data_IF_351245773289
#
_entry.id   IF_351245773289
#
_cell.length_a   1.000
_cell.length_b   1.000
_cell.length_c   1.000
_cell.angle_alpha   90.00
_cell.angle_beta   90.00
_cell.angle_gamma   90.00
#
_symmetry.space_group_name_H-M   'P 1'
#
loop_
_entity.id
_entity.type
_entity.pdbx_description
1 polymer ?
#
# COMPACT_ATOMS: atom_id res chain seq x y z
N UNK A 1 8.00 -5.44 17.54
CA UNK A 1 8.20 -6.07 16.20
C UNK A 1 7.98 -4.80 15.63
N UNK A 2 9.08 -4.76 14.38
CA UNK A 2 9.02 -3.53 13.39
C UNK A 2 8.13 -2.79 12.37
N UNK A 3 6.89 -3.31 12.44
CA UNK A 3 6.15 -3.05 11.34
C UNK A 3 5.58 -4.39 11.15
N UNK A 4 4.62 -3.65 9.57
CA UNK A 4 4.22 -5.04 9.01
C UNK A 4 5.28 -5.30 8.07
N UNK A 5 5.00 -6.67 7.70
CA UNK A 5 6.36 -7.51 7.21
C UNK A 5 5.90 -7.26 5.27
N UNK A 6 4.39 -7.71 5.15
CA UNK A 6 3.42 -7.77 3.72
C UNK A 6 2.30 -7.84 3.96
N UNK A 7 1.30 -7.30 3.03
CA UNK A 7 -0.01 -7.22 2.76
C UNK A 7 -0.54 -8.64 1.83
N UNK A 8 -1.36 -9.34 2.39
CA UNK A 8 -1.79 -9.95 0.95
C UNK A 8 -3.29 -9.66 0.87
N UNK A 9 -3.80 -9.40 -0.64
CA UNK A 9 -5.13 -8.96 -1.02
C UNK A 9 -5.41 -10.11 -2.34
N UNK A 10 -6.62 -10.37 -2.33
CA UNK A 10 -7.50 -11.01 -3.74
C UNK A 10 -7.17 -10.33 -5.06
N UNK A 11 -7.41 -10.75 -6.05
CA UNK A 11 -7.46 -10.04 -7.34
C UNK A 11 -8.44 -10.89 -8.29
N UNK A 12 -9.25 -10.07 -9.37
CA UNK A 12 -10.06 -11.04 -10.19
C UNK A 12 -9.27 -11.19 -11.46
N UNK A 13 -7.94 -10.17 -12.06
CA UNK A 13 -7.15 -10.03 -12.41
C UNK A 13 -6.08 -9.52 -12.53
N UNK A 14 -4.90 -10.49 -12.94
CA UNK A 14 -3.51 -10.36 -12.19
C UNK A 14 -2.97 -9.65 -13.09
N UNK A 15 -3.54 -9.62 -14.25
CA UNK A 15 -3.13 -8.92 -15.54
C UNK A 15 -3.20 -7.17 -15.33
N UNK A 16 -4.29 -6.90 -15.43
CA UNK A 16 -4.67 -5.33 -14.50
C UNK A 16 -3.97 -4.97 -13.32
N UNK A 17 -3.80 -5.99 -12.40
CA UNK A 17 -2.87 -5.24 -10.96
C UNK A 17 -1.87 -5.41 -11.44
N UNK A 18 -1.29 -6.15 -11.75
CA UNK A 18 0.43 -5.91 -12.89
C UNK A 18 0.55 -4.63 -13.49
N UNK A 19 -0.11 -4.21 -14.24
CA UNK A 19 -0.08 -3.37 -15.03
C UNK A 19 0.10 -2.10 -14.31
N UNK A 20 -1.55 -2.34 -13.02
CA UNK A 20 -1.63 -0.76 -12.05
C UNK A 20 -0.37 -1.00 -11.20
N UNK A 21 0.22 -1.41 -10.45
CA UNK A 21 1.02 -1.83 -9.86
C UNK A 21 2.37 -1.73 -10.09
N UNK A 22 3.27 -2.36 -11.04
CA UNK A 22 4.28 -2.32 -11.93
C UNK A 22 4.10 -0.80 -12.57
N UNK A 23 3.46 -1.29 -14.00
CA UNK A 23 4.02 -0.02 -15.14
C UNK A 23 3.05 1.47 -14.41
N UNK A 24 2.00 1.46 -13.44
CA UNK A 24 1.67 2.74 -13.41
C UNK A 24 2.06 3.66 -12.02
N UNK A 25 2.07 2.39 -11.26
CA UNK A 25 2.60 2.98 -9.93
C UNK A 25 4.23 2.74 -9.22
N UNK A 26 4.97 2.16 -10.51
CA UNK A 26 6.07 1.87 -10.35
C UNK A 26 7.37 0.82 -9.49
N UNK A 27 6.17 0.12 -9.31
CA UNK A 27 6.48 -1.12 -7.74
C UNK A 27 7.57 -2.19 -8.88
N UNK A 28 8.02 -2.56 -8.34
CA UNK A 28 8.87 -3.82 -8.48
C UNK A 28 8.48 -5.07 -8.36
N UNK A 29 8.40 -5.77 -9.63
CA UNK A 29 7.48 -7.50 -9.34
C UNK A 29 8.05 -8.40 -9.60
N UNK A 30 7.76 -9.67 -8.82
CA UNK A 30 8.12 -10.90 -9.01
C UNK A 30 6.61 -11.62 -9.46
N UNK A 31 6.62 -12.65 -10.39
CA UNK A 31 5.72 -13.79 -10.28
C UNK A 31 6.05 -14.60 -9.91
N UNK A 32 4.73 -15.48 -9.44
CA UNK A 32 4.66 -16.86 -8.58
C UNK A 32 3.79 -17.76 -8.90
N UNK A 33 3.20 -18.34 -10.25
CA UNK A 33 1.79 -19.34 -9.97
C UNK A 33 0.99 -18.20 -10.24
N UNK A 34 -0.23 -18.33 -9.70
CA UNK A 34 -1.48 -17.27 -9.45
C UNK A 34 -1.13 -16.23 -8.56
N UNK A 35 -0.05 -16.02 -8.50
CA UNK A 35 0.29 -14.65 -7.59
C UNK A 35 1.29 -13.58 -7.90
N UNK A 36 1.45 -12.78 -7.55
CA UNK A 36 2.16 -11.30 -7.95
C UNK A 36 2.37 -10.70 -6.42
N UNK A 37 3.58 -10.92 -6.43
CA UNK A 37 4.38 -9.69 -5.15
C UNK A 37 5.13 -8.45 -5.70
N UNK A 38 4.80 -7.70 -5.07
CA UNK A 38 5.11 -6.33 -5.20
C UNK A 38 6.14 -5.49 -4.40
N UNK A 39 6.71 -4.75 -4.28
CA UNK A 39 7.72 -3.90 -3.39
C UNK A 39 8.49 -2.79 -4.14
N UNK A 40 9.21 -2.62 -2.81
CA UNK A 40 10.59 -1.93 -3.69
C UNK A 40 11.50 -2.56 -4.56
N UNK A 41 12.59 -2.02 -5.06
CA UNK A 41 13.67 -2.84 -5.78
C UNK A 41 14.35 -4.51 -5.77
N UNK A 42 14.06 -4.46 -3.92
CA UNK A 42 14.50 -5.53 -3.58
C UNK A 42 13.67 -6.87 -3.07
N UNK A 43 12.12 -6.26 -3.16
CA UNK A 43 11.25 -6.60 -2.78
C UNK A 43 11.66 -7.35 -1.38
N UNK A 44 11.83 -6.01 -0.22
CA UNK A 44 12.44 -5.87 1.13
C UNK A 44 11.05 -6.14 1.83
N UNK A 45 11.46 -7.17 3.26
CA UNK A 45 10.21 -7.21 4.19
C UNK A 45 9.98 -5.63 4.61
N UNK A 46 8.45 -5.45 4.71
CA UNK A 46 8.07 -4.50 5.06
C UNK A 46 7.55 -2.95 3.90
N UNK A 47 8.07 -3.42 2.83
CA UNK A 47 7.35 -3.10 1.61
C UNK A 47 6.93 -3.72 0.73
N UNK A 48 5.99 -5.16 0.94
CA UNK A 48 5.83 -6.00 0.05
C UNK A 48 3.94 -6.26 0.27
N UNK A 49 3.74 -5.94 -0.77
CA UNK A 49 2.23 -6.60 -1.54
C UNK A 49 1.97 -7.32 -2.03
N UNK A 50 1.39 -8.27 -1.85
CA UNK A 50 1.10 -9.44 -2.57
C UNK A 50 -0.58 -9.40 -3.09
N UNK A 51 -0.86 -9.86 -4.20
CA UNK A 51 -2.13 -10.23 -4.91
C UNK A 51 -2.40 -12.29 -5.37
N UNK A 52 -3.06 -12.60 -4.58
CA UNK A 52 -3.38 -14.16 -5.26
C UNK A 52 -4.67 -13.89 -6.43
N UNK A 53 -4.72 -14.66 -7.26
CA UNK A 53 -5.57 -14.72 -8.30
C UNK A 53 -6.81 -15.31 -7.64
N UNK A 54 -8.18 -14.91 -7.60
CA UNK A 54 -9.44 -15.26 -6.86
C UNK A 54 -10.65 -15.00 -7.45
N UNK A 55 -10.83 -15.98 -8.20
CA UNK A 55 -12.01 -16.17 -9.02
C UNK A 55 -13.10 -15.36 -9.14
N UNK A 56 -13.78 -14.53 -9.64
CA UNK A 56 -15.02 -13.48 -8.98
C UNK A 56 -14.70 -12.73 -7.42
N UNK A 57 -13.42 -12.59 -7.34
CA UNK A 57 -13.26 -11.43 -6.36
C UNK A 57 -14.19 -10.49 -6.18
N UNK A 58 -14.66 -10.17 -4.69
CA UNK A 58 -15.45 -9.23 -4.10
C UNK A 58 -15.00 -8.76 -2.89
N UNK A 59 -13.88 -7.39 -3.09
CA UNK A 59 -13.41 -6.86 -2.06
C UNK A 59 -14.76 -6.35 -0.53
N UNK A 60 -15.81 -6.68 -0.90
CA UNK A 60 -17.09 -6.11 -0.55
C UNK A 60 -16.97 -6.65 1.58
N UNK A 61 -16.66 -7.97 0.93
CA UNK A 61 -16.55 -8.80 2.27
C UNK A 61 -15.61 -8.66 3.11
N UNK A 62 -13.91 -8.29 2.62
CA UNK A 62 -12.90 -8.07 2.84
C UNK A 62 -12.75 -7.34 4.75
N UNK A 63 -11.75 -7.74 5.55
CA UNK A 63 -11.89 -6.89 6.39
C UNK A 63 -10.90 -6.15 6.44
N UNK A 64 -9.99 -6.32 5.63
CA UNK A 64 -8.67 -4.64 5.05
C UNK A 64 -9.74 -3.58 4.21
N UNK A 65 -9.73 -2.59 5.09
CA UNK A 65 -10.62 -1.43 4.70
C UNK A 65 -9.78 -0.29 4.01
N UNK A 66 -8.55 -0.08 4.18
CA UNK A 66 -7.53 0.43 2.94
C UNK A 66 -5.82 -0.36 3.55
N UNK A 67 -5.24 -0.05 2.43
CA UNK A 67 -3.38 -0.38 2.15
C UNK A 67 -2.87 0.72 2.07
N UNK A 68 -1.78 1.60 2.83
CA UNK A 68 -0.93 2.41 2.66
C UNK A 68 0.20 1.60 2.23
N UNK A 69 0.37 3.11 1.34
CA UNK A 69 1.77 2.67 -0.02
C UNK A 69 2.25 3.62 0.64
N UNK A 70 3.81 3.82 0.85
CA UNK A 70 4.63 5.14 1.48
C UNK A 70 5.81 5.58 0.68
N UNK A 71 5.25 6.85 0.35
CA UNK A 71 6.64 7.55 -0.46
C UNK A 71 7.35 8.29 0.34
N UNK A 72 8.48 8.55 -0.18
CA UNK A 72 9.47 9.98 0.55
C UNK A 72 9.42 10.90 1.16
N UNK A 73 8.09 11.68 0.32
CA UNK A 73 7.99 12.91 0.76
C UNK A 73 6.83 13.34 0.51
N UNK A 74 6.24 14.65 0.78
CA UNK A 74 4.72 15.33 0.50
C UNK A 74 4.73 16.09 -1.34
N UNK A 75 6.25 15.64 -1.72
CA UNK A 75 6.11 16.44 -3.19
C UNK A 75 5.75 14.93 -3.59
N UNK A 76 5.82 14.04 -3.75
CA UNK A 76 5.55 12.74 -4.12
C UNK A 76 4.41 12.61 -4.20
N UNK A 77 3.23 13.17 -3.62
CA UNK A 77 2.01 12.96 -3.80
C UNK A 77 1.18 13.73 -5.07
N UNK A 78 1.52 14.85 -5.75
CA UNK A 78 1.29 15.72 -6.18
C UNK A 78 1.89 14.53 -7.68
N UNK A 79 2.85 14.12 -7.55
CA UNK A 79 3.22 13.44 -8.80
C UNK A 79 2.46 11.98 -8.90
N UNK A 80 2.33 11.57 -7.96
CA UNK A 80 1.49 10.01 -8.08
C UNK A 80 -0.03 10.79 -8.69
N UNK A 81 -0.72 11.97 -8.26
CA UNK A 81 -1.99 12.75 -8.78
C UNK A 81 -1.98 12.85 -10.12
N UNK A 82 -0.51 13.32 -10.72
CA UNK A 82 -0.58 13.18 -12.16
C UNK A 82 -0.74 11.67 -12.89
N UNK A 83 0.04 11.25 -12.27
CA UNK A 83 0.38 9.90 -12.62
C UNK A 83 -1.17 9.21 -12.94
N UNK A 84 -2.04 9.02 -12.11
CA UNK A 84 -3.12 8.88 -11.75
C UNK A 84 -4.19 9.59 -12.57
N UNK A 85 -4.29 10.61 -12.80
CA UNK A 85 -5.16 11.47 -13.38
C UNK A 85 -4.85 11.21 -15.55
N UNK A 86 -3.22 11.59 -15.38
CA UNK A 86 -3.10 10.53 -16.72
C UNK A 86 -3.42 9.30 -17.34
N UNK A 87 -3.76 7.97 -15.94
CA UNK A 87 -4.45 7.00 -16.72
C UNK A 87 -5.76 7.00 -16.07
N UNK A 88 -6.22 7.86 -15.89
CA UNK A 88 -7.82 8.11 -15.95
C UNK A 88 -8.32 7.47 -14.26
N UNK A 89 -7.52 6.77 -13.27
CA UNK A 89 -7.88 6.36 -12.08
C UNK A 89 -8.18 7.44 -11.27
N UNK A 90 -9.28 7.64 -10.93
CA UNK A 90 -10.06 8.08 -9.87
C UNK A 90 -9.27 8.43 -8.49
N UNK A 91 -9.39 9.69 -7.89
CA UNK A 91 -8.34 9.50 -6.04
C UNK A 91 -8.88 10.85 -6.00
N UNK A 92 -8.68 10.65 -4.66
CA UNK A 92 -9.76 11.92 -3.34
C UNK A 92 -8.26 12.62 -3.58
N UNK A 93 -8.94 14.34 -3.16
CA UNK A 93 -8.06 15.35 -2.25
C UNK A 93 -7.07 14.62 -1.21
N UNK A 94 -5.48 15.81 -1.55
CA UNK A 94 -4.48 15.34 -0.61
C UNK A 94 -5.28 15.78 0.70
N UNK A 95 -5.08 14.66 2.02
CA UNK A 95 -5.87 15.03 3.39
C UNK A 95 -4.27 14.70 4.44
N UNK A 96 -4.72 15.16 5.69
CA UNK A 96 -4.06 15.07 6.71
C UNK A 96 -4.15 13.89 7.68
N UNK A 97 -3.20 12.64 8.36
CA UNK A 97 -3.70 12.21 9.17
C UNK A 97 -2.04 11.61 10.50
N UNK A 98 -2.59 12.70 11.60
CA UNK A 98 -2.19 12.81 12.54
C UNK A 98 0.23 13.52 11.82
N UNK A 99 -0.52 14.68 11.20
CA UNK A 99 1.02 15.20 10.51
C UNK A 99 1.31 14.77 9.74
N UNK A 100 0.98 13.51 8.81
CA UNK A 100 1.23 12.89 7.29
C UNK A 100 0.07 13.33 6.51
N UNK A 101 0.41 13.50 5.40
CA UNK A 101 -0.40 13.79 4.38
C UNK A 101 -0.12 12.68 3.38
N UNK A 102 -1.35 12.24 2.77
CA UNK A 102 -2.20 11.24 1.80
C UNK A 102 -3.19 11.49 1.41
N UNK A 103 -3.67 10.71 -0.04
CA UNK A 103 -4.91 10.82 -0.36
C UNK A 103 -4.90 9.18 -0.82
N UNK A 104 -6.59 9.13 -1.17
CA UNK A 104 -6.57 7.66 -1.39
C UNK A 104 -7.24 7.24 -3.15
N UNK A 105 -6.86 6.17 -3.43
CA UNK A 105 -7.62 5.89 -4.96
C UNK A 105 -7.62 4.33 -4.29
N UNK A 106 -8.65 3.70 -5.50
CA UNK A 106 -9.11 2.45 -5.67
C UNK A 106 -8.30 1.52 -6.80
N UNK A 107 -8.59 0.47 -6.45
CA UNK A 107 -7.88 -0.56 -7.63
C UNK A 107 -8.98 -1.02 -8.60
N UNK A 108 -9.06 -1.77 -9.36
CA UNK A 108 -9.63 -2.51 -9.89
C UNK A 108 -11.18 -3.37 -10.21
N UNK A 109 -10.63 -3.94 -8.40
CA UNK A 109 -11.23 -4.72 -7.85
C UNK A 109 -11.71 -3.67 -6.59
N UNK A 110 -11.71 -2.58 -6.80
CA UNK A 110 -12.32 -1.64 -5.84
C UNK A 110 -11.55 -1.83 -4.46
N UNK A 111 -10.39 -2.22 -4.24
CA UNK A 111 -9.97 -1.99 -2.88
C UNK A 111 -9.30 -0.66 -2.46
N UNK A 112 -9.59 -0.38 -1.46
CA UNK A 112 -8.95 0.88 -1.24
C UNK A 112 -7.11 0.99 -1.11
N UNK A 113 -6.50 1.76 -1.47
CA UNK A 113 -5.55 2.47 -1.19
C UNK A 113 -4.95 3.63 -1.10
N UNK A 114 -3.95 3.97 -0.12
CA UNK A 114 -3.63 5.37 0.19
C UNK A 114 -2.10 5.55 -0.20
N UNK A 115 -1.52 6.62 -1.06
CA UNK A 115 -0.02 7.41 -0.98
C UNK A 115 -0.12 7.67 -0.13
N UNK A 116 0.83 7.31 1.36
CA UNK A 116 1.28 8.04 2.15
C UNK A 116 2.49 8.93 2.46
N UNK A 117 2.46 9.56 2.39
CA UNK A 117 3.91 10.54 2.72
C UNK A 117 4.33 10.26 3.97
N UNK A 118 5.74 9.83 4.17
CA UNK A 118 6.94 9.57 5.13
C UNK A 118 7.45 10.45 5.34
N UNK A 119 7.81 11.95 4.78
CA UNK A 119 8.17 12.88 5.37
C UNK A 119 7.48 12.80 6.98
N UNK A 120 8.65 13.57 7.71
CA UNK A 120 8.69 13.59 9.37
C UNK A 120 8.28 12.16 10.24
N UNK A 121 8.48 11.46 9.27
CA UNK A 121 8.40 9.75 9.93
C UNK A 121 9.75 9.07 10.40
N UNK A 122 9.44 8.61 11.84
CA UNK A 122 10.71 8.34 12.73
C UNK A 122 10.27 6.80 12.41
N UNK A 123 9.69 6.16 12.23
CA UNK A 123 9.21 5.17 12.65
C UNK A 123 9.96 3.49 11.88
N UNK A 124 9.82 2.83 10.77
CA UNK A 124 9.74 1.59 10.09
C UNK A 124 10.66 2.55 8.70
N UNK A 125 11.90 2.33 8.29
CA UNK A 125 12.73 2.64 7.11
C UNK A 125 11.86 2.50 5.68
N UNK A 126 12.25 2.76 5.07
CA UNK A 126 11.75 2.89 3.47
C UNK A 126 12.66 1.78 2.79
N UNK A 127 12.10 1.29 2.18
CA UNK A 127 13.27 0.21 1.34
C UNK A 127 13.90 1.16 0.12
N UNK A 128 14.08 0.34 -1.12
CA UNK A 128 15.37 1.23 -2.15
C UNK A 128 13.94 1.49 -3.62
N UNK A 129 14.62 2.59 -3.97
CA UNK A 129 13.79 2.65 -5.36
C UNK A 129 14.23 2.04 -6.73
N UNK A 130 13.23 1.48 -7.53
CA UNK A 130 13.70 1.28 -8.77
C UNK A 130 13.96 1.63 -10.01
N UNK A 131 14.91 1.54 -10.85
CA UNK A 131 15.50 2.23 -11.58
C UNK A 131 14.66 2.02 -13.06
N UNK A 132 14.21 0.83 -12.82
CA UNK A 132 13.20 0.40 -14.09
C UNK A 132 11.58 0.67 -14.49
N UNK A 133 11.64 1.86 -12.96
CA UNK A 133 10.49 3.16 -13.28
C UNK A 133 10.03 4.06 -13.57
N UNK A 134 9.44 4.40 -14.53
CA UNK A 134 8.88 5.74 -14.76
C UNK A 134 8.29 6.19 -13.72
N UNK A 135 8.52 6.94 -12.73
CA UNK A 135 8.03 7.16 -11.62
C UNK A 135 9.33 7.97 -11.07
N UNK A 136 9.51 8.97 -11.13
CA UNK A 136 10.76 9.57 -10.23
C UNK A 136 11.49 8.52 -8.98
N UNK A 137 12.56 8.56 -8.53
CA UNK A 137 13.14 7.39 -7.71
C UNK A 137 13.23 8.30 -6.62
N UNK A 138 12.97 9.49 -6.53
CA UNK A 138 12.99 10.20 -5.01
C UNK A 138 11.41 10.35 -4.72
N UNK A 139 10.37 9.56 -5.24
CA UNK A 139 8.72 9.78 -4.70
C UNK A 139 8.12 8.61 -4.75
N UNK A 140 9.58 7.27 -5.25
CA UNK A 140 8.46 6.30 -5.29
C UNK A 140 8.09 5.44 -4.55
N UNK A 141 6.69 4.73 -4.48
CA UNK A 141 6.77 3.99 -3.48
C UNK A 141 7.81 2.75 -2.68
N UNK A 142 8.02 3.04 -1.61
CA UNK A 142 9.19 2.31 -1.16
C UNK A 142 8.92 1.63 0.50
N UNK A 143 7.78 1.37 0.69
CA UNK A 143 7.33 1.08 1.96
C UNK A 143 5.90 0.49 1.98
N UNK A 144 5.69 -0.15 3.05
CA UNK A 144 3.79 -0.19 3.07
C UNK A 144 3.22 0.50 4.41
N UNK A 145 2.39 1.52 4.20
CA UNK A 145 1.77 2.14 4.83
C UNK A 145 0.92 2.09 6.27
N UNK A 146 0.24 2.48 6.87
CA UNK A 146 -0.64 2.31 7.77
C UNK A 146 -1.91 1.01 6.92
N UNK A 147 -2.17 0.05 7.82
CA UNK A 147 -3.39 -0.83 6.73
C UNK A 147 -4.09 -0.41 7.80
N UNK A 148 -5.74 -0.19 7.49
CA UNK A 148 -6.83 -0.08 8.09
C UNK A 148 -7.56 -1.05 7.81
N UNK A 149 -8.26 -2.05 8.98
CA UNK A 149 -9.11 -3.20 9.34
C UNK A 149 -10.07 -3.04 9.84
N UNK A 150 -11.04 -3.68 9.21
CA UNK A 150 -12.69 -3.72 10.34
C UNK A 150 -12.45 -4.81 10.82
N UNK A 151 -12.74 -4.38 12.22
CA UNK A 151 -12.96 -5.32 13.35
C UNK A 151 -14.31 -5.63 14.16
N UNK A 152 -15.18 -6.55 14.03
CA UNK A 152 -16.87 -6.19 15.02
C UNK A 152 -16.28 -6.07 16.69
N UNK A 153 -15.22 -6.43 17.63
CA UNK A 153 -14.79 -6.39 18.51
C UNK A 153 -13.43 -5.60 19.01
N UNK A 154 -13.57 -4.31 18.66
CA UNK A 154 -12.60 -3.62 18.97
C UNK A 154 -11.16 -3.35 19.94
N UNK A 155 -11.83 -4.06 21.00
CA UNK A 155 -11.07 -3.91 22.14
C UNK A 155 -10.29 -5.12 22.77
N UNK A 156 -11.20 -6.29 21.86
CA UNK A 156 -10.95 -7.62 22.20
C UNK A 156 -9.82 -7.59 21.44
N UNK A 157 -9.65 -6.90 19.70
CA UNK A 157 -8.85 -7.23 18.75
C UNK A 157 -7.60 -6.00 19.15
N UNK A 158 -7.94 -4.81 19.80
CA UNK A 158 -6.67 -3.90 19.91
C UNK A 158 -5.97 -4.93 21.68
N UNK A 159 -6.66 -5.61 22.59
CA UNK A 159 -5.99 -6.35 23.28
C UNK A 159 -5.09 -7.36 22.38
N UNK A 160 -5.21 -8.35 21.86
CA UNK A 160 -4.56 -9.62 21.15
C UNK A 160 -3.19 -8.75 20.06
N UNK A 161 -3.57 -7.63 20.05
CA UNK A 161 -2.58 -7.05 18.92
C UNK A 161 -1.23 -6.28 20.36
N UNK A 162 -1.71 -6.09 21.03
CA UNK A 162 -0.73 -5.48 22.35
C UNK A 162 -0.28 -6.47 22.71
N UNK A 163 -0.97 -7.29 23.47
CA UNK A 163 -0.74 -7.94 24.52
C UNK A 163 -0.14 -9.44 23.70
N UNK A 164 -0.68 -9.99 22.85
CA UNK A 164 0.04 -10.96 22.33
C UNK A 164 0.98 -10.94 20.92
N UNK A 165 0.89 -9.68 20.06
CA UNK A 165 1.85 -9.49 19.09
C UNK A 165 2.46 -8.44 19.75
N UNK A 166 2.62 -7.28 20.74
CA UNK A 166 3.54 -6.76 21.26
C UNK A 166 3.80 -5.58 20.43
N UNK A 167 2.25 -5.36 19.90
CA UNK A 167 2.43 -3.52 19.04
C UNK A 167 2.17 -2.73 20.05
N UNK A 168 2.50 -1.33 19.99
CA UNK A 168 2.41 -0.13 20.61
C UNK A 168 1.67 0.29 20.53
N UNK A 169 0.58 0.75 21.36
CA UNK A 169 -0.70 2.07 20.72
C UNK A 169 -0.34 3.32 21.23
N UNK A 170 -0.27 3.49 20.09
CA UNK A 170 0.11 5.44 19.83
C UNK A 170 -1.51 5.96 20.22
N UNK A 171 -1.59 7.01 20.81
CA UNK A 171 -3.24 7.39 21.00
C UNK A 171 -2.81 8.74 20.46
#
# INVERSE_FOLDING_TARGET
MNGLRSVTTGTSDLAKTKTLFKDILGLNVAEKGQALRFGDAELNSGTRLHFVEIPNYDNRNNHIENIGLRIPSDEGLNEYQEILTKHQIAYEEITDLNGHKYFNFKDDNLQPFNIYSNEHNTGAPLGMPTFESTVNPLHQIQGLGPVIIRVNELLLTQSVLTEVFGLIHFC
#
